data_IF_173883590297
#
_entry.id   IF_173883590297
#
_cell.length_a   1.000
_cell.length_b   1.000
_cell.length_c   1.000
_cell.angle_alpha   90.00
_cell.angle_beta   90.00
_cell.angle_gamma   90.00
#
_symmetry.space_group_name_H-M   'P 1'
#
loop_
_entity.id
_entity.type
_entity.pdbx_description
1 polymer ?
#
# COMPACT_ATOMS: atom_id res chain seq x y z
N UNK A 1 -18.06 -33.64 3.82
CA UNK A 1 -17.61 -33.16 5.10
C UNK A 1 -16.11 -34.01 4.89
N UNK A 2 -14.72 -32.78 5.35
CA UNK A 2 -13.68 -32.89 4.94
C UNK A 2 -12.99 -31.67 4.68
N UNK A 3 -13.02 -30.58 4.38
CA UNK A 3 -12.60 -29.25 4.22
C UNK A 3 -12.08 -28.51 5.59
N UNK A 4 -13.28 -28.64 6.28
CA UNK A 4 -12.87 -27.64 7.50
C UNK A 4 -11.99 -27.91 8.54
N UNK A 5 -11.97 -29.72 8.53
CA UNK A 5 -11.06 -29.87 9.56
C UNK A 5 -9.54 -29.96 9.06
N UNK A 6 -9.40 -29.93 8.00
CA UNK A 6 -7.49 -29.66 7.91
C UNK A 6 -7.22 -28.41 8.29
N UNK A 7 -8.43 -27.18 8.15
CA UNK A 7 -7.82 -25.70 8.23
C UNK A 7 -7.66 -25.61 9.63
N UNK A 8 -8.28 -26.51 10.68
CA UNK A 8 -8.37 -25.90 12.17
C UNK A 8 -7.40 -26.50 12.85
N UNK A 9 -6.51 -27.83 12.19
CA UNK A 9 -5.67 -28.11 12.85
C UNK A 9 -4.35 -27.69 12.41
N UNK A 10 -4.22 -26.71 11.41
CA UNK A 10 -2.94 -25.94 11.29
C UNK A 10 -3.39 -24.35 11.97
N UNK A 11 -3.11 -24.65 13.47
CA UNK A 11 -3.31 -23.75 14.85
C UNK A 11 -1.70 -23.34 13.97
N UNK A 12 -0.97 -22.51 13.61
CA UNK A 12 0.73 -21.68 13.63
C UNK A 12 0.54 -21.72 15.15
N UNK A 13 1.36 -22.61 15.93
CA UNK A 13 1.61 -22.30 17.54
C UNK A 13 2.83 -21.19 17.17
N UNK A 14 2.45 -19.99 17.46
CA UNK A 14 3.53 -19.10 17.22
C UNK A 14 4.62 -19.26 18.81
N UNK A 15 3.73 -20.31 19.51
CA UNK A 15 4.85 -20.51 20.92
C UNK A 15 6.15 -21.58 20.63
N UNK A 16 6.37 -22.21 19.34
CA UNK A 16 7.33 -22.91 18.67
C UNK A 16 8.13 -22.22 18.06
N UNK A 17 9.41 -23.00 17.98
CA UNK A 17 10.61 -21.95 17.19
C UNK A 17 10.04 -21.84 15.56
N UNK A 18 9.34 -23.04 14.78
CA UNK A 18 8.69 -22.94 13.71
C UNK A 18 8.18 -22.19 13.47
N UNK A 19 6.71 -22.10 14.55
CA UNK A 19 6.02 -21.17 14.25
C UNK A 19 6.28 -19.57 14.46
N UNK A 20 7.11 -19.17 14.98
CA UNK A 20 7.67 -17.97 15.32
C UNK A 20 8.89 -17.83 13.92
N UNK A 21 9.66 -18.50 13.61
CA UNK A 21 9.88 -18.63 12.04
C UNK A 21 8.94 -18.15 11.23
N UNK A 22 7.99 -19.00 10.92
CA UNK A 22 7.05 -18.79 9.59
C UNK A 22 6.34 -17.24 10.30
N UNK A 23 5.73 -16.87 11.45
CA UNK A 23 5.47 -15.44 11.52
C UNK A 23 6.45 -14.42 11.10
N UNK A 24 7.33 -14.66 11.24
CA UNK A 24 8.35 -13.37 10.87
C UNK A 24 8.32 -13.57 9.31
N UNK A 25 8.65 -14.51 8.23
CA UNK A 25 8.46 -14.15 7.07
C UNK A 25 7.06 -14.04 6.60
N UNK A 26 6.16 -14.34 7.09
CA UNK A 26 4.68 -13.68 6.62
C UNK A 26 5.15 -12.50 7.02
N UNK A 27 5.29 -11.61 7.96
CA UNK A 27 5.75 -10.43 8.14
C UNK A 27 6.79 -10.06 7.42
N UNK A 28 7.20 -10.21 7.28
CA UNK A 28 8.12 -9.99 6.38
C UNK A 28 7.94 -9.64 5.02
N UNK A 29 7.07 -10.57 4.47
CA UNK A 29 6.64 -10.50 3.25
C UNK A 29 5.69 -9.23 3.42
N UNK A 30 4.75 -9.07 3.95
CA UNK A 30 3.44 -8.34 4.59
C UNK A 30 4.32 -6.63 4.39
N UNK A 31 5.64 -6.59 5.01
CA UNK A 31 6.43 -5.19 5.14
C UNK A 31 6.99 -5.41 3.00
N UNK A 32 7.33 -6.55 2.67
CA UNK A 32 8.17 -6.07 1.32
C UNK A 32 6.59 -5.97 0.37
N UNK A 33 5.81 -6.69 0.42
CA UNK A 33 4.78 -6.22 -0.69
C UNK A 33 4.31 -4.50 -0.05
N UNK A 34 4.13 -4.11 1.11
CA UNK A 34 3.77 -2.72 1.52
C UNK A 34 4.45 -1.79 0.71
N UNK A 35 6.01 -1.85 0.91
CA UNK A 35 7.26 -1.47 0.03
C UNK A 35 7.08 -1.18 -1.24
N UNK A 36 7.04 -2.27 -1.96
CA UNK A 36 6.63 -1.96 -3.41
C UNK A 36 5.37 -1.63 -3.56
N UNK A 37 4.48 -1.71 -3.13
CA UNK A 37 3.06 -0.83 -3.33
C UNK A 37 3.41 0.50 -3.13
N UNK A 38 3.73 0.84 -2.34
CA UNK A 38 3.95 2.25 -1.44
C UNK A 38 4.91 2.96 -2.77
N UNK A 39 6.07 2.43 -3.22
CA UNK A 39 6.92 2.90 -4.31
C UNK A 39 6.54 2.78 -5.60
N UNK A 40 5.81 1.86 -6.03
CA UNK A 40 4.98 2.07 -7.63
C UNK A 40 3.56 3.27 -7.14
N UNK A 41 2.91 3.10 -6.17
CA UNK A 41 2.37 4.63 -5.71
C UNK A 41 2.78 5.90 -6.14
N UNK A 42 3.95 6.13 -5.12
CA UNK A 42 4.51 7.63 -4.77
C UNK A 42 4.93 7.53 -6.67
N UNK A 43 5.26 6.96 -7.64
CA UNK A 43 6.07 7.07 -8.90
C UNK A 43 4.98 7.25 -9.70
N UNK A 44 3.60 6.59 -9.48
CA UNK A 44 2.51 7.04 -10.10
C UNK A 44 2.09 8.53 -10.20
N UNK A 45 1.71 8.86 -8.96
CA UNK A 45 1.40 9.90 -8.24
C UNK A 45 2.16 11.19 -8.85
N UNK A 46 3.80 11.16 -8.92
CA UNK A 46 5.17 11.82 -9.37
C UNK A 46 4.50 12.14 -10.86
N UNK A 47 4.09 11.17 -11.87
CA UNK A 47 4.08 11.16 -12.76
C UNK A 47 2.21 11.92 -13.19
N UNK A 48 1.63 11.76 -13.01
CA UNK A 48 0.60 12.52 -13.28
C UNK A 48 0.58 13.75 -11.99
N UNK A 49 1.02 13.90 -10.88
CA UNK A 49 2.01 15.61 -10.91
C UNK A 49 2.35 16.36 -12.13
N UNK A 50 3.40 15.89 -12.60
CA UNK A 50 4.50 15.90 -13.96
C UNK A 50 3.09 16.38 -15.35
N UNK A 51 2.23 15.76 -15.13
CA UNK A 51 0.88 16.25 -16.10
C UNK A 51 0.11 17.44 -15.71
N UNK A 52 0.56 18.00 -14.50
CA UNK A 52 -0.33 18.73 -14.26
C UNK A 52 -1.93 18.29 -13.68
N UNK A 53 -1.71 16.91 -13.64
CA UNK A 53 -3.50 16.61 -13.60
C UNK A 53 -3.54 15.98 -11.67
N UNK A 54 -4.55 15.99 -11.34
CA UNK A 54 -4.43 15.63 -9.61
C UNK A 54 -3.87 14.31 -9.46
N UNK A 55 -2.62 14.26 -8.33
CA UNK A 55 -2.13 13.50 -8.50
C UNK A 55 -2.57 12.39 -6.66
N UNK A 56 -4.20 13.10 -6.05
CA UNK A 56 -4.79 12.97 -5.22
C UNK A 56 -4.13 13.66 -4.02
N UNK A 57 -4.50 13.48 -2.53
CA UNK A 57 -4.24 14.04 -1.53
C UNK A 57 -4.56 15.71 -1.42
N UNK A 58 -3.90 16.55 -0.65
CA UNK A 58 -4.17 18.08 -0.61
C UNK A 58 -3.08 18.56 -2.11
N UNK A 59 -4.04 19.49 -2.09
CA UNK A 59 -3.86 20.77 -3.23
C UNK A 59 -2.75 21.61 -2.74
N UNK A 60 -0.98 21.54 -3.10
CA UNK A 60 0.05 22.44 -2.58
C UNK A 60 -0.78 23.95 -2.30
N UNK A 61 -0.13 25.08 -1.61
CA UNK A 61 -1.06 25.76 -1.66
C UNK A 61 -0.50 26.98 -3.27
N UNK A 62 -1.50 27.92 -3.17
CA UNK A 62 -1.06 28.86 -4.92
C UNK A 62 -1.40 27.60 -5.82
N UNK A 63 -1.89 26.87 -5.89
CA UNK A 63 -2.34 25.60 -6.69
C UNK A 63 -4.37 25.79 -6.60
N UNK A 64 -5.07 25.62 -7.37
CA UNK A 64 -5.97 24.93 -7.08
C UNK A 64 -6.32 24.10 -8.21
N UNK A 65 -7.63 23.14 -7.74
CA UNK A 65 -8.13 21.98 -8.70
C UNK A 65 -9.14 22.43 -9.39
N UNK A 66 -9.09 22.46 -11.19
CA UNK A 66 -9.75 22.92 -11.99
C UNK A 66 -10.34 22.08 -12.96
N UNK A 67 -11.60 21.44 -13.22
CA UNK A 67 -12.28 20.49 -13.73
C UNK A 67 -10.99 18.91 -13.92
N UNK A 68 -10.17 18.89 -12.30
CA UNK A 68 -9.52 17.78 -12.20
C UNK A 68 -7.53 17.96 -12.88
N UNK A 69 -7.79 19.21 -13.27
CA UNK A 69 -6.66 19.72 -13.15
C UNK A 69 -5.54 20.73 -12.62
N UNK A 70 -4.87 20.56 -11.94
CA UNK A 70 -3.94 21.63 -11.02
C UNK A 70 -3.39 22.57 -11.70
N UNK A 71 -4.02 23.49 -11.46
CA UNK A 71 -3.30 24.63 -12.16
C UNK A 71 -2.64 26.27 -10.90
N UNK A 72 -2.09 26.93 -11.44
CA UNK A 72 -1.75 27.38 -10.39
C UNK A 72 -2.92 28.95 -10.38
N UNK A 73 -2.71 29.43 -8.81
CA UNK A 73 -4.25 30.20 -8.48
C UNK A 73 -3.18 32.11 -8.53
N UNK A 74 -3.18 32.42 -9.71
CA UNK A 74 -2.67 33.85 -10.22
C UNK A 74 -3.62 34.27 -9.52
N UNK A 75 -3.54 35.08 -8.45
CA UNK A 75 -3.89 36.90 -7.66
C UNK A 75 -3.44 37.32 -8.43
#
# INVERSE_FOLDING_TARGET
MGMKDFYLSQRMDTSTPQGMIFLQMIGGFAEFERKIINERTKSGRIATARKNQYAGGGVPYGYQLLNGKVVKDEQ
#
